data_IF_032771185202
#
_entry.id   IF_032771185202
#
_cell.length_a   1.000
_cell.length_b   1.000
_cell.length_c   1.000
_cell.angle_alpha   90.00
_cell.angle_beta   90.00
_cell.angle_gamma   90.00
#
_symmetry.space_group_name_H-M   'P 1'
#
loop_
_entity.id
_entity.type
_entity.pdbx_description
1 polymer ?
#
# COMPACT_ATOMS: atom_id res chain seq x y z
N UNK A 1 -9.46 36.10 -16.57
CA UNK A 1 -10.09 36.04 -17.64
C UNK A 1 -9.34 35.43 -18.29
N UNK A 2 -9.85 33.44 -18.69
CA UNK A 2 -8.62 32.69 -19.19
C UNK A 2 -8.96 32.80 -21.19
N UNK A 3 -8.24 32.57 -22.01
CA UNK A 3 -8.17 32.68 -23.32
C UNK A 3 -8.67 31.66 -23.87
N UNK A 4 -9.25 31.46 -25.06
CA UNK A 4 -9.75 30.42 -25.61
C UNK A 4 -8.76 29.63 -26.25
N UNK A 5 -8.58 28.27 -25.78
CA UNK A 5 -8.05 26.79 -26.20
C UNK A 5 -8.48 26.70 -27.83
N UNK A 6 -7.87 27.54 -28.64
CA UNK A 6 -8.10 27.26 -30.03
C UNK A 6 -7.55 25.42 -30.29
N UNK A 7 -8.77 24.59 -30.87
CA UNK A 7 -8.09 22.72 -31.08
C UNK A 7 -7.32 23.01 -32.02
N UNK A 8 -6.00 22.95 -32.04
CA UNK A 8 -5.04 22.37 -33.22
C UNK A 8 -5.20 21.09 -33.74
N UNK A 9 -5.99 20.86 -34.48
CA UNK A 9 -5.80 20.05 -35.92
C UNK A 9 -5.47 20.35 -37.12
N UNK A 10 -4.14 20.86 -37.25
CA UNK A 10 -3.80 20.98 -38.84
C UNK A 10 -2.38 20.74 -38.75
N UNK A 11 -2.05 19.56 -39.51
CA UNK A 11 -0.82 19.70 -40.15
C UNK A 11 -0.71 19.70 -42.03
N UNK A 12 0.80 20.44 -42.44
CA UNK A 12 0.65 19.88 -43.77
C UNK A 12 2.27 19.72 -44.18
N UNK A 13 2.63 19.01 -45.32
CA UNK A 13 2.42 17.97 -46.42
C UNK A 13 3.56 17.23 -46.63
N UNK A 14 3.24 15.74 -47.09
CA UNK A 14 4.11 15.65 -48.62
C UNK A 14 4.34 13.98 -48.20
N UNK A 15 3.27 13.40 -48.80
CA UNK A 15 3.61 12.18 -49.37
C UNK A 15 2.62 11.24 -49.50
N UNK A 16 2.10 10.66 -50.82
CA UNK A 16 0.89 10.23 -50.83
C UNK A 16 0.52 8.83 -50.62
N UNK A 17 -0.64 8.34 -50.07
CA UNK A 17 -1.66 7.49 -49.55
C UNK A 17 -2.91 7.78 -48.83
N UNK A 18 -3.69 7.43 -49.88
CA UNK A 18 -5.13 7.56 -49.23
C UNK A 18 -5.15 7.18 -47.90
N UNK A 19 -5.42 8.22 -46.88
CA UNK A 19 -5.94 8.62 -45.51
C UNK A 19 -7.16 9.11 -45.77
N UNK A 20 -8.77 8.10 -45.62
CA UNK A 20 -9.57 8.35 -45.67
C UNK A 20 -9.46 9.09 -44.02
N UNK A 21 -9.26 10.46 -43.81
CA UNK A 21 -10.24 11.31 -42.57
C UNK A 21 -11.49 10.53 -41.96
N UNK A 22 -11.75 9.72 -41.91
CA UNK A 22 -13.33 9.17 -41.13
C UNK A 22 -13.34 10.40 -40.14
N UNK A 23 -14.65 11.13 -40.01
CA UNK A 23 -15.07 12.01 -39.02
C UNK A 23 -15.73 11.59 -38.16
N UNK A 24 -14.61 11.95 -36.57
CA UNK A 24 -15.32 11.02 -35.67
C UNK A 24 -16.47 11.08 -35.06
N UNK A 25 -17.41 10.66 -35.69
CA UNK A 25 -19.10 9.88 -35.29
C UNK A 25 -18.92 9.23 -34.41
N UNK A 26 -19.85 9.20 -33.32
CA UNK A 26 -20.08 8.47 -32.53
C UNK A 26 -20.24 6.59 -32.96
N UNK A 27 -19.42 5.52 -32.89
CA UNK A 27 -20.08 4.54 -33.19
C UNK A 27 -21.61 3.75 -32.92
N UNK A 28 -22.66 3.95 -34.14
CA UNK A 28 -23.68 3.79 -33.53
C UNK A 28 -23.89 2.06 -33.52
N UNK A 29 -22.68 1.55 -34.25
CA UNK A 29 -22.83 0.05 -34.04
C UNK A 29 -22.16 -0.26 -32.65
N UNK A 30 -21.09 0.28 -32.35
CA UNK A 30 -20.68 0.09 -30.89
C UNK A 30 -21.61 0.13 -29.49
N UNK A 31 -22.10 1.33 -29.87
CA UNK A 31 -23.34 1.87 -29.11
C UNK A 31 -24.34 0.57 -28.87
N UNK A 32 -24.54 -0.03 -29.83
CA UNK A 32 -26.04 -0.86 -30.16
C UNK A 32 -25.26 -1.96 -29.32
N UNK A 33 -24.07 -2.77 -29.63
CA UNK A 33 -23.48 -3.53 -29.43
C UNK A 33 -23.25 -3.75 -27.95
N UNK A 34 -23.06 -2.61 -27.13
CA UNK A 34 -22.62 -2.52 -25.58
C UNK A 34 -24.22 -2.33 -24.98
N UNK A 35 -25.34 -1.59 -25.53
CA UNK A 35 -26.81 -1.97 -24.62
C UNK A 35 -26.82 -3.43 -25.11
N UNK A 36 -26.76 -3.74 -25.90
CA UNK A 36 -27.13 -5.79 -26.03
C UNK A 36 -26.51 -6.21 -25.14
N UNK A 37 -24.80 -6.40 -25.00
CA UNK A 37 -24.18 -6.94 -23.95
C UNK A 37 -24.65 -6.75 -22.64
N UNK A 38 -24.97 -5.63 -22.62
CA UNK A 38 -25.38 -4.95 -20.84
C UNK A 38 -26.80 -6.21 -20.67
N UNK A 39 -27.53 -6.17 -21.43
CA UNK A 39 -28.71 -7.09 -21.03
C UNK A 39 -28.06 -8.84 -20.68
N UNK A 40 -27.12 -9.44 -21.47
CA UNK A 40 -26.39 -9.95 -21.58
C UNK A 40 -25.16 -10.71 -20.27
N UNK A 41 -24.96 -9.02 -19.69
CA UNK A 41 -24.26 -8.99 -17.77
C UNK A 41 -25.48 -9.52 -17.56
N UNK A 42 -26.64 -8.70 -17.67
CA UNK A 42 -27.90 -9.19 -16.33
C UNK A 42 -28.22 -10.85 -16.38
N UNK A 43 -28.30 -10.88 -17.50
CA UNK A 43 -28.60 -12.65 -17.35
C UNK A 43 -27.52 -13.76 -16.61
N UNK A 44 -25.94 -13.15 -16.98
CA UNK A 44 -25.44 -13.71 -15.78
C UNK A 44 -25.17 -13.80 -14.85
N UNK A 45 -25.82 -12.38 -13.87
CA UNK A 45 -25.74 -12.79 -12.67
C UNK A 45 -24.32 -11.77 -12.32
N UNK A 46 -24.10 -11.85 -10.92
CA UNK A 46 -22.77 -10.87 -10.14
C UNK A 46 -22.24 -12.40 -10.33
N UNK A 47 -20.52 -11.78 -10.17
CA UNK A 47 -19.54 -12.52 -9.63
C UNK A 47 -19.69 -13.13 -8.52
N UNK A 48 -19.14 -14.08 -8.18
CA UNK A 48 -18.93 -15.12 -6.89
C UNK A 48 -17.69 -14.11 -6.33
N UNK A 49 -17.64 -14.22 -4.90
CA UNK A 49 -16.35 -13.89 -4.17
C UNK A 49 -15.78 -15.30 -4.39
N UNK A 50 -14.41 -15.46 -4.45
CA UNK A 50 -13.85 -16.86 -4.75
C UNK A 50 -14.22 -17.61 -3.18
N UNK A 51 -13.90 -18.63 -3.51
CA UNK A 51 -14.08 -20.03 -2.44
C UNK A 51 -12.82 -20.17 -2.01
N UNK A 52 -11.84 -19.95 -2.69
CA UNK A 52 -10.73 -20.30 -2.30
C UNK A 52 -9.15 -19.36 -2.59
N UNK A 53 -8.46 -19.33 -2.12
CA UNK A 53 -7.36 -18.69 -2.15
C UNK A 53 -6.60 -18.63 -3.88
N UNK A 54 -6.79 -19.62 -4.32
CA UNK A 54 -6.09 -19.66 -5.74
C UNK A 54 -7.01 -19.36 -6.69
N UNK A 55 -8.05 -18.96 -6.44
CA UNK A 55 -9.14 -18.47 -7.32
C UNK A 55 -9.70 -16.95 -7.35
N UNK A 56 -8.68 -16.33 -6.09
CA UNK A 56 -8.87 -14.80 -6.04
C UNK A 56 -8.12 -13.92 -6.99
N UNK A 57 -8.80 -13.17 -6.92
CA UNK A 57 -8.30 -11.88 -7.68
C UNK A 57 -7.99 -12.21 -9.37
N UNK A 58 -9.30 -13.26 -9.55
CA UNK A 58 -9.31 -12.94 -11.24
C UNK A 58 -9.73 -11.87 -11.89
N UNK A 59 -10.37 -10.88 -11.53
CA UNK A 59 -10.58 -9.65 -12.13
C UNK A 59 -10.94 -9.49 -13.23
N UNK A 60 -11.39 -10.89 -13.81
CA UNK A 60 -11.73 -10.84 -15.26
C UNK A 60 -13.28 -10.91 -15.35
N UNK A 61 -13.59 -10.65 -16.16
CA UNK A 61 -15.13 -10.01 -16.55
C UNK A 61 -15.54 -11.20 -18.09
N UNK A 62 -16.47 -11.57 -18.02
CA UNK A 62 -17.11 -12.12 -19.24
C UNK A 62 -17.06 -10.68 -20.66
N UNK A 63 -16.98 -11.28 -21.61
CA UNK A 63 -16.94 -10.63 -23.02
C UNK A 63 -17.94 -9.64 -22.83
N UNK A 64 -19.53 -10.33 -22.47
CA UNK A 64 -20.30 -9.52 -22.46
C UNK A 64 -20.18 -8.16 -21.38
N UNK A 65 -19.78 -8.62 -20.23
CA UNK A 65 -19.76 -7.28 -19.19
C UNK A 65 -18.37 -6.85 -19.75
N UNK A 66 -17.74 -7.30 -20.19
CA UNK A 66 -16.50 -6.21 -20.68
C UNK A 66 -17.20 -5.12 -21.74
N UNK A 67 -18.13 -5.57 -22.72
CA UNK A 67 -18.57 -5.00 -23.81
C UNK A 67 -19.52 -3.88 -23.37
N UNK A 68 -20.41 -4.42 -22.12
CA UNK A 68 -21.45 -3.36 -21.37
C UNK A 68 -20.52 -2.52 -20.84
N UNK A 69 -19.43 -2.17 -20.23
CA UNK A 69 -18.88 -1.13 -19.20
C UNK A 69 -17.55 -0.46 -20.01
N UNK A 70 -16.92 -1.27 -21.45
CA UNK A 70 -15.91 -0.46 -21.93
C UNK A 70 -15.56 -0.81 -23.32
N UNK A 71 -16.46 -1.20 -23.90
CA UNK A 71 -16.71 -1.20 -25.30
C UNK A 71 -15.72 -2.33 -26.03
N UNK A 72 -16.00 -1.95 -26.86
CA UNK A 72 -14.86 -2.98 -28.06
C UNK A 72 -13.17 -3.15 -27.39
N UNK A 73 -12.52 -1.87 -27.02
CA UNK A 73 -11.82 -1.52 -25.90
C UNK A 73 -11.39 -2.36 -24.92
N UNK A 74 -12.37 -2.61 -24.12
CA UNK A 74 -12.52 -3.68 -23.17
C UNK A 74 -12.15 -4.50 -23.36
N UNK A 75 -13.32 -5.10 -24.45
CA UNK A 75 -13.03 -6.46 -24.93
C UNK A 75 -12.11 -7.06 -25.41
N UNK A 76 -11.08 -6.45 -25.94
CA UNK A 76 -9.38 -6.31 -26.85
C UNK A 76 -8.72 -6.32 -25.56
N UNK A 77 -9.26 -6.03 -24.45
CA UNK A 77 -8.23 -6.23 -23.24
C UNK A 77 -8.22 -7.16 -22.39
N UNK A 78 -9.80 -7.92 -22.61
CA UNK A 78 -10.29 -9.02 -21.17
C UNK A 78 -8.36 -10.24 -21.34
N UNK A 79 -8.07 -10.43 -22.49
CA UNK A 79 -7.25 -11.67 -22.81
C UNK A 79 -5.89 -11.36 -21.97
N UNK A 80 -5.39 -10.36 -21.83
CA UNK A 80 -4.48 -9.45 -21.05
C UNK A 80 -4.50 -10.27 -19.41
N UNK A 81 -3.52 -10.11 -18.73
CA UNK A 81 -3.13 -10.63 -17.54
C UNK A 81 -3.79 -9.56 -16.17
N UNK A 82 -3.80 -7.99 -16.96
CA UNK A 82 -3.83 -6.99 -16.04
C UNK A 82 -6.02 -7.35 -15.57
N UNK A 83 -6.19 -6.15 -14.97
CA UNK A 83 -7.05 -6.35 -14.31
C UNK A 83 -8.17 -5.86 -15.31
N UNK A 84 -9.45 -5.87 -15.29
CA UNK A 84 -9.87 -5.12 -16.96
C UNK A 84 -10.88 -4.05 -16.63
N UNK A 85 -11.36 -3.91 -15.30
CA UNK A 85 -11.49 -2.00 -15.08
C UNK A 85 -10.65 -0.93 -15.61
N UNK A 86 -9.53 -1.45 -15.55
CA UNK A 86 -8.66 0.08 -16.13
C UNK A 86 -9.05 0.30 -18.16
N UNK A 87 -9.80 -0.81 -18.59
CA UNK A 87 -10.39 -0.40 -19.61
C UNK A 87 -11.57 -0.05 -19.76
N UNK A 88 -12.33 0.19 -18.74
CA UNK A 88 -13.64 0.55 -18.89
C UNK A 88 -13.97 2.15 -19.05
N UNK A 89 -15.37 2.52 -19.54
CA UNK A 89 -15.61 3.74 -19.78
C UNK A 89 -15.08 4.64 -18.81
N UNK A 90 -14.64 5.69 -18.59
CA UNK A 90 -13.98 6.50 -17.95
C UNK A 90 -12.95 6.43 -16.55
N UNK A 91 -13.01 5.36 -16.91
CA UNK A 91 -11.70 4.67 -15.75
C UNK A 91 -9.92 5.40 -15.76
N UNK A 92 -9.81 5.93 -17.07
CA UNK A 92 -8.67 6.49 -17.61
C UNK A 92 -9.18 7.62 -17.55
N UNK A 93 -8.11 8.58 -18.58
CA UNK A 93 -8.37 10.33 -18.62
C UNK A 93 -9.31 11.04 -19.39
N UNK A 94 -9.58 12.17 -19.55
CA UNK A 94 -10.94 12.39 -20.43
C UNK A 94 -11.21 11.36 -21.86
N UNK A 95 -9.80 10.79 -22.31
CA UNK A 95 -10.45 10.02 -24.00
C UNK A 95 -10.66 8.54 -23.18
N UNK A 96 -10.95 8.27 -22.05
CA UNK A 96 -11.50 7.19 -21.80
C UNK A 96 -13.10 7.55 -21.45
N UNK A 97 -13.86 8.59 -21.65
CA UNK A 97 -15.22 8.82 -21.49
C UNK A 97 -15.97 8.41 -22.86
N UNK A 98 -16.90 7.38 -22.54
CA UNK A 98 -17.54 6.80 -23.31
C UNK A 98 -18.43 7.91 -24.37
N UNK A 99 -18.64 8.05 -25.65
CA UNK A 99 -19.22 8.59 -26.80
C UNK A 99 -20.02 8.21 -27.57
N UNK A 100 -21.41 8.26 -27.23
CA UNK A 100 -22.64 8.13 -27.47
C UNK A 100 -23.83 8.65 -27.60
N UNK A 101 -24.76 8.09 -28.22
CA UNK A 101 -26.15 9.39 -29.00
C UNK A 101 -27.34 8.87 -27.91
N UNK A 102 -27.21 7.42 -27.09
CA UNK A 102 -28.05 6.93 -26.54
C UNK A 102 -28.49 7.05 -25.52
N UNK A 103 -27.03 7.47 -24.25
CA UNK A 103 -27.17 8.37 -23.11
C UNK A 103 -26.13 8.95 -22.88
N UNK A 104 -26.15 9.89 -23.35
CA UNK A 104 -25.56 11.11 -22.96
C UNK A 104 -25.24 11.74 -21.64
N UNK A 105 -26.54 11.52 -21.16
CA UNK A 105 -27.30 12.01 -19.42
C UNK A 105 -27.93 10.71 -18.94
N UNK A 106 -27.98 10.42 -17.70
CA UNK A 106 -28.54 9.79 -17.09
C UNK A 106 -27.61 8.32 -16.53
N UNK A 107 -28.28 7.46 -15.61
CA UNK A 107 -27.65 6.83 -14.84
C UNK A 107 -27.51 5.54 -15.62
N UNK A 108 -27.49 5.21 -16.74
CA UNK A 108 -27.30 4.41 -18.31
C UNK A 108 -26.05 4.56 -18.55
N UNK A 109 -25.81 5.81 -18.49
CA UNK A 109 -24.38 6.45 -19.65
C UNK A 109 -23.30 5.61 -19.57
N UNK A 110 -22.83 5.46 -20.91
CA UNK A 110 -21.50 4.52 -21.08
C UNK A 110 -20.97 4.92 -20.10
N UNK A 111 -20.14 6.04 -19.67
CA UNK A 111 -19.07 6.44 -19.06
C UNK A 111 -19.66 5.76 -17.26
N UNK A 112 -21.00 6.34 -16.98
CA UNK A 112 -21.81 5.76 -15.47
C UNK A 112 -21.55 4.74 -15.78
N UNK A 113 -22.19 3.42 -16.49
CA UNK A 113 -21.93 2.46 -16.23
C UNK A 113 -20.10 2.00 -16.34
N UNK A 114 -19.38 2.34 -16.77
CA UNK A 114 -17.59 2.11 -16.77
C UNK A 114 -17.66 2.55 -15.57
N UNK A 115 -17.85 3.45 -14.65
CA UNK A 115 -17.15 3.78 -13.33
C UNK A 115 -17.99 2.66 -12.18
N UNK A 116 -18.95 2.62 -12.46
CA UNK A 116 -19.96 1.64 -11.21
C UNK A 116 -19.32 0.67 -11.71
N UNK A 117 -19.25 -0.38 -12.80
CA UNK A 117 -18.41 -1.68 -13.31
C UNK A 117 -17.27 -1.66 -12.38
N UNK A 118 -16.06 -0.64 -12.61
CA UNK A 118 -15.15 -0.77 -12.05
C UNK A 118 -15.15 -0.61 -10.58
N UNK A 119 -15.61 0.23 -9.84
CA UNK A 119 -16.03 0.03 -8.38
C UNK A 119 -16.46 -1.21 -7.61
N UNK A 120 -17.92 -2.17 -8.52
CA UNK A 120 -18.14 -3.22 -8.14
C UNK A 120 -17.01 -4.08 -8.42
N UNK A 121 -16.23 -3.85 -9.34
CA UNK A 121 -14.67 -5.11 -9.47
C UNK A 121 -13.84 -5.05 -8.44
N UNK A 122 -13.53 -3.48 -7.95
CA UNK A 122 -12.58 -3.59 -6.59
C UNK A 122 -13.35 -4.09 -5.71
N UNK A 123 -15.03 -3.65 -5.47
CA UNK A 123 -15.07 -4.18 -4.59
C UNK A 123 -14.93 -5.93 -4.34
N UNK A 124 -15.35 -6.38 -5.41
CA UNK A 124 -15.31 -7.73 -5.57
C UNK A 124 -13.41 -8.49 -4.82
N UNK A 125 -12.58 -7.20 -5.24
CA UNK A 125 -10.84 -7.20 -5.05
C UNK A 125 -10.75 -7.05 -3.32
N UNK A 126 -11.69 -6.18 -2.70
CA UNK A 126 -11.27 -6.10 -1.28
C UNK A 126 -12.02 -6.74 -0.60
N UNK A 127 -13.18 -7.56 -1.06
CA UNK A 127 -13.48 -8.91 -0.05
C UNK A 127 -12.81 -9.75 -0.39
N UNK A 128 -12.25 -10.09 -1.25
CA UNK A 128 -11.17 -11.25 -1.29
C UNK A 128 -10.02 -11.40 -0.77
N UNK A 129 -9.11 -9.66 -0.65
CA UNK A 129 -8.07 -9.57 0.21
C UNK A 129 -8.75 -9.51 2.00
N UNK A 130 -10.17 -9.06 2.04
CA UNK A 130 -10.15 -8.92 3.53
C UNK A 130 -10.43 -11.04 4.01
N UNK A 131 -10.99 -11.42 2.90
CA UNK A 131 -10.79 -13.44 2.98
C UNK A 131 -9.83 -13.94 3.22
N UNK A 132 -8.58 -13.38 2.19
CA UNK A 132 -7.84 -14.07 2.29
C UNK A 132 -6.19 -13.82 2.31
N UNK A 133 -6.35 -12.44 3.07
CA UNK A 133 -5.10 -11.59 3.23
C UNK A 133 -5.08 -10.95 4.36
N UNK A 134 -5.77 -11.29 5.44
CA UNK A 134 -5.29 -10.65 6.77
C UNK A 134 -4.63 -12.02 7.71
N UNK A 135 -3.94 -11.74 8.52
CA UNK A 135 -3.07 -12.88 9.17
C UNK A 135 -2.53 -11.68 10.01
N UNK A 136 -3.42 -12.58 11.39
CA UNK A 136 -2.30 -11.62 12.69
C UNK A 136 -1.28 -12.76 13.46
N UNK A 137 -0.32 -11.93 13.96
CA UNK A 137 0.85 -12.48 14.60
C UNK A 137 0.76 -12.31 16.30
N UNK A 138 -0.57 -11.89 16.68
CA UNK A 138 -0.84 -11.79 18.25
C UNK A 138 -1.54 -12.80 19.01
N UNK A 139 -1.27 -13.96 17.83
CA UNK A 139 -1.80 -15.19 18.40
C UNK A 139 -3.53 -15.46 18.23
N UNK A 140 -4.26 -14.40 17.59
CA UNK A 140 -5.69 -14.65 17.26
C UNK A 140 -6.05 -15.02 15.90
N UNK A 141 -4.95 -15.68 15.46
CA UNK A 141 -5.16 -16.10 13.79
C UNK A 141 -5.63 -17.75 13.60
N UNK A 142 -5.14 -18.67 14.92
CA UNK A 142 -5.74 -19.45 14.98
C UNK A 142 -7.07 -20.23 15.42
N UNK A 143 -7.69 -19.05 16.04
CA UNK A 143 -9.32 -18.84 16.23
C UNK A 143 -10.11 -18.27 15.47
N UNK A 144 -9.43 -17.89 14.66
CA UNK A 144 -9.99 -16.94 13.32
C UNK A 144 -10.31 -18.26 12.46
N UNK A 145 -9.10 -18.83 12.25
CA UNK A 145 -9.38 -19.71 11.02
C UNK A 145 -10.20 -21.13 11.88
N UNK A 146 -10.38 -21.76 12.90
CA UNK A 146 -10.93 -22.53 13.68
C UNK A 146 -12.17 -22.07 14.28
N UNK A 147 -12.59 -20.84 14.58
CA UNK A 147 -13.67 -20.98 15.19
C UNK A 147 -13.91 -21.42 16.77
N UNK A 148 -14.29 -20.69 17.58
CA UNK A 148 -14.80 -21.42 19.28
C UNK A 148 -16.27 -20.84 19.47
N UNK A 149 -16.20 -22.37 20.41
CA UNK A 149 -18.51 -22.29 21.19
C UNK A 149 -18.71 -22.25 20.18
N UNK A 150 -19.05 -22.73 18.71
CA UNK A 150 -19.94 -23.21 17.87
C UNK A 150 -20.16 -21.46 16.73
N UNK A 151 -19.12 -20.74 17.39
CA UNK A 151 -18.77 -19.55 16.45
C UNK A 151 -18.10 -19.61 15.26
N UNK A 152 -18.22 -19.48 14.17
CA UNK A 152 -17.27 -19.30 13.25
C UNK A 152 -15.61 -18.19 13.32
N UNK A 153 -14.80 -18.04 12.84
CA UNK A 153 -13.53 -17.53 13.60
C UNK A 153 -13.82 -16.48 13.06
N UNK A 154 -14.58 -15.89 12.19
CA UNK A 154 -14.51 -14.17 11.08
C UNK A 154 -15.80 -13.53 11.92
N UNK A 155 -16.58 -14.35 12.87
CA UNK A 155 -17.50 -13.76 13.72
C UNK A 155 -17.09 -13.52 15.14
N UNK A 156 -15.89 -14.29 15.71
CA UNK A 156 -15.65 -13.67 17.17
C UNK A 156 -15.32 -12.45 16.85
N UNK A 157 -15.91 -11.58 18.62
CA UNK A 157 -15.15 -10.05 19.07
C UNK A 157 -14.34 -10.28 19.86
N UNK A 158 -14.01 -11.00 20.71
CA UNK A 158 -12.93 -11.32 21.65
C UNK A 158 -11.85 -11.75 21.49
N UNK A 159 -10.66 -11.26 21.97
CA UNK A 159 -9.27 -12.07 21.60
C UNK A 159 -8.37 -12.27 22.92
N UNK A 160 -8.09 -13.19 23.51
CA UNK A 160 -7.93 -13.84 24.78
C UNK A 160 -6.48 -12.90 24.53
N UNK A 161 -5.78 -12.85 23.62
CA UNK A 161 -4.53 -12.20 23.33
C UNK A 161 -4.60 -10.74 23.21
N UNK A 162 -5.28 -10.02 22.92
CA UNK A 162 -5.41 -8.78 23.08
C UNK A 162 -6.16 -7.90 24.54
N UNK A 163 -6.37 -8.82 25.22
CA UNK A 163 -6.56 -8.28 26.92
C UNK A 163 -5.07 -7.27 27.37
N UNK A 164 -5.20 -6.40 28.23
CA UNK A 164 -4.75 -6.09 28.73
C UNK A 164 -3.83 -6.74 29.94
N UNK A 165 -2.49 -6.65 30.15
CA UNK A 165 -2.29 -7.83 31.09
C UNK A 165 -2.09 -7.41 32.78
N UNK A 166 -2.25 -8.19 33.83
CA UNK A 166 -2.18 -7.78 34.86
C UNK A 166 -1.57 -6.70 35.39
N UNK A 167 -0.29 -6.23 35.04
CA UNK A 167 0.63 -5.01 35.55
C UNK A 167 -0.18 -3.65 34.80
N UNK A 168 -0.75 -3.97 33.85
CA UNK A 168 -1.02 -2.76 33.13
C UNK A 168 -1.95 -1.71 34.09
N UNK A 169 -1.93 -0.27 34.17
CA UNK A 169 -2.75 0.26 35.32
C UNK A 169 -3.95 0.89 34.71
N UNK A 170 -4.07 0.22 33.77
CA UNK A 170 -5.89 0.05 33.25
C UNK A 170 -6.91 -1.28 33.34
N UNK A 171 -5.68 -2.21 34.10
CA UNK A 171 -6.06 -3.60 33.91
C UNK A 171 -7.64 -3.63 34.49
N UNK A 172 -7.54 -3.16 36.04
CA UNK A 172 -9.00 -3.52 36.78
C UNK A 172 -9.81 -2.52 35.73
N UNK A 173 -9.78 -1.41 35.78
CA UNK A 173 -10.63 -0.31 34.99
C UNK A 173 -11.48 -1.08 33.68
N UNK A 174 -10.49 -1.92 33.00
CA UNK A 174 -11.09 -2.90 31.73
C UNK A 174 -12.24 -3.67 32.31
N UNK A 175 -11.84 -4.48 33.33
CA UNK A 175 -12.62 -5.69 33.83
C UNK A 175 -11.90 -6.98 34.70
N UNK A 176 -10.49 -6.41 34.26
CA UNK A 176 -9.63 -7.56 35.39
C UNK A 176 -9.42 -8.75 35.01
N UNK A 177 -9.54 -9.49 35.55
CA UNK A 177 -9.77 -11.22 34.87
C UNK A 177 -10.52 -11.77 34.43
N UNK A 178 -12.01 -10.85 34.55
CA UNK A 178 -12.87 -11.41 33.86
C UNK A 178 -13.07 -10.96 32.34
N UNK A 179 -13.93 -10.94 31.67
CA UNK A 179 -14.19 -10.43 30.04
C UNK A 179 -13.82 -8.52 30.44
N UNK A 180 -13.09 -8.37 29.65
CA UNK A 180 -12.35 -7.33 29.34
C UNK A 180 -12.97 -6.19 28.47
N UNK A 181 -13.39 -5.22 28.63
CA UNK A 181 -14.55 -4.13 27.88
C UNK A 181 -14.12 -3.04 28.55
N UNK A 182 -13.75 -2.27 27.52
CA UNK A 182 -13.20 -0.42 27.64
C UNK A 182 -14.50 0.39 28.00
N UNK A 183 -14.55 1.06 28.94
CA UNK A 183 -15.31 1.89 29.78
C UNK A 183 -15.09 3.39 29.76
N UNK A 184 -15.96 4.21 30.15
CA UNK A 184 -15.85 5.61 31.00
C UNK A 184 -14.80 6.37 29.62
N UNK A 185 -13.93 6.86 30.41
CA UNK A 185 -12.64 8.01 30.11
C UNK A 185 -11.81 7.12 28.78
N UNK A 186 -11.51 6.03 29.17
CA UNK A 186 -10.97 5.16 28.16
C UNK A 186 -11.44 5.25 26.97
N UNK A 187 -12.80 5.29 26.38
CA UNK A 187 -13.46 5.17 25.25
C UNK A 187 -13.95 6.47 24.51
N UNK A 188 -13.49 7.52 25.77
CA UNK A 188 -13.97 9.19 25.93
C UNK A 188 -13.00 9.87 24.59
N UNK A 189 -11.70 9.55 24.56
CA UNK A 189 -10.73 10.15 23.95
C UNK A 189 -9.62 9.12 23.39
N UNK A 190 -8.76 9.24 22.67
CA UNK A 190 -7.91 8.67 21.95
C UNK A 190 -6.65 8.29 23.51
N UNK A 191 -6.08 7.26 23.62
CA UNK A 191 -5.43 6.68 24.50
C UNK A 191 -4.10 7.30 23.90
N UNK A 192 -2.78 7.82 24.73
CA UNK A 192 -1.41 7.74 24.58
C UNK A 192 -0.81 6.59 23.62
N UNK A 193 -1.24 5.43 24.63
CA UNK A 193 -0.56 4.55 23.62
C UNK A 193 -1.86 3.27 22.66
N UNK A 194 -2.48 3.72 22.34
CA UNK A 194 -3.99 3.84 21.48
C UNK A 194 -4.70 2.18 21.94
N UNK A 195 -4.00 1.99 23.11
CA UNK A 195 -5.29 1.43 24.10
C UNK A 195 -6.76 1.80 23.77
N UNK A 196 -7.45 0.54 24.31
CA UNK A 196 -9.32 0.80 23.81
C UNK A 196 -9.94 1.70 22.86
N UNK A 197 -9.28 1.77 21.48
CA UNK A 197 -10.05 1.65 20.81
C UNK A 197 -11.30 0.73 20.01
N UNK A 198 -10.32 -0.17 20.08
CA UNK A 198 -11.51 -1.92 19.97
C UNK A 198 -12.24 -1.95 21.32
N UNK A 199 -13.32 -1.24 21.85
CA UNK A 199 -13.93 -1.71 23.11
C UNK A 199 -13.61 -2.77 23.75
N UNK A 200 -13.60 -4.29 22.90
CA UNK A 200 -13.80 -5.60 23.22
C UNK A 200 -12.17 -5.81 23.19
N UNK A 201 -10.90 -5.26 22.65
CA UNK A 201 -9.92 -5.99 22.58
C UNK A 201 -9.05 -4.92 22.96
N UNK A 202 -9.03 -4.50 24.22
CA UNK A 202 -7.65 -3.33 24.87
C UNK A 202 -6.77 -2.76 24.06
N UNK A 203 -5.97 -3.97 24.05
CA UNK A 203 -4.60 -4.02 23.27
C UNK A 203 -4.70 -3.88 21.52
N UNK A 204 -5.56 -3.81 21.12
CA UNK A 204 -5.81 -3.99 19.42
C UNK A 204 -4.94 -2.48 18.89
N UNK A 205 -4.28 -2.48 18.48
CA UNK A 205 -3.76 -1.34 17.66
C UNK A 205 -3.23 -1.01 18.38
N UNK A 206 -2.81 -0.82 19.64
CA UNK A 206 -1.80 -0.17 20.40
C UNK A 206 -0.64 -0.14 20.15
N UNK A 207 0.29 0.63 20.96
CA UNK A 207 2.15 0.72 20.48
C UNK A 207 2.48 -0.81 21.52
N UNK A 208 3.43 -1.07 20.44
CA UNK A 208 4.59 -2.37 21.22
C UNK A 208 3.41 -3.56 20.59
N UNK A 209 2.46 -3.85 19.59
CA UNK A 209 1.37 -5.08 19.05
C UNK A 209 2.42 -5.29 17.56
N UNK A 210 2.03 -6.77 17.69
CA UNK A 210 2.76 -7.27 15.73
C UNK A 210 2.28 -6.83 15.13
N UNK A 211 3.02 -6.69 14.04
CA UNK A 211 2.85 -6.27 12.68
C UNK A 211 2.14 -7.40 11.97
N UNK A 212 0.98 -7.51 11.99
CA UNK A 212 0.28 -8.40 10.79
C UNK A 212 0.65 -8.31 9.63
N UNK A 213 0.55 -9.56 8.74
CA UNK A 213 0.95 -10.01 7.15
C UNK A 213 -0.47 -10.40 6.72
N UNK A 214 -0.31 -9.76 5.28
CA UNK A 214 -0.89 -10.03 3.75
C UNK A 214 -1.42 -10.70 3.34
N UNK A 215 0.35 -12.15 3.31
CA UNK A 215 0.36 -13.12 2.79
C UNK A 215 0.29 -14.45 3.90
N UNK A 216 0.46 -15.30 3.25
CA UNK A 216 0.28 -16.57 4.40
C UNK A 216 1.70 -16.15 4.99
N UNK A 217 1.46 -16.87 6.00
CA UNK A 217 2.53 -16.61 7.18
C UNK A 217 3.94 -17.88 6.73
N UNK A 218 4.15 -18.93 6.32
CA UNK A 218 4.93 -19.18 6.12
C UNK A 218 5.53 -19.03 4.71
N UNK A 219 5.30 -17.89 4.11
CA UNK A 219 5.58 -17.23 3.01
C UNK A 219 6.60 -16.26 3.09
N UNK A 220 6.30 -15.35 4.46
CA UNK A 220 6.66 -14.23 4.89
C UNK A 220 8.55 -14.31 4.57
N UNK A 221 8.92 -15.31 4.67
CA UNK A 221 10.23 -15.51 4.79
C UNK A 221 11.32 -16.51 3.75
N UNK A 222 11.08 -15.93 2.96
CA UNK A 222 11.67 -16.51 2.03
C UNK A 222 12.82 -17.52 1.97
N UNK A 223 14.01 -16.76 2.71
CA UNK A 223 15.16 -17.07 3.19
C UNK A 223 15.30 -18.26 3.75
N UNK A 224 13.91 -19.12 4.02
CA UNK A 224 13.70 -20.10 5.16
C UNK A 224 13.33 -21.53 4.37
N UNK A 225 13.38 -20.96 3.21
CA UNK A 225 13.06 -22.35 1.99
C UNK A 225 12.00 -23.15 2.14
N UNK A 226 10.97 -22.50 3.26
CA UNK A 226 10.11 -23.75 4.01
C UNK A 226 9.12 -24.81 3.52
N UNK A 227 8.73 -24.18 2.35
CA UNK A 227 8.12 -24.68 1.39
C UNK A 227 8.37 -25.15 -0.11
N UNK A 228 8.36 -25.99 -0.85
CA UNK A 228 8.12 -26.36 -2.63
C UNK A 228 7.84 -25.18 -3.01
N UNK A 229 6.71 -24.31 -2.69
CA UNK A 229 6.42 -22.79 -3.68
C UNK A 229 7.39 -22.41 -3.32
N UNK A 230 7.71 -21.88 -2.20
CA UNK A 230 8.73 -20.49 -2.16
C UNK A 230 10.28 -21.05 -2.47
N UNK A 231 10.40 -22.69 -2.32
CA UNK A 231 11.96 -22.84 -3.12
C UNK A 231 12.15 -22.98 -4.28
N UNK A 232 10.56 -23.01 -5.10
CA UNK A 232 10.41 -23.30 -6.77
C UNK A 232 10.06 -21.31 -7.15
N UNK A 233 10.12 -21.27 -6.17
CA UNK A 233 9.47 -19.45 -7.02
C UNK A 233 11.00 -19.11 -6.39
N UNK A 234 11.86 -18.88 -5.81
CA UNK A 234 12.95 -18.20 -5.53
C UNK A 234 14.23 -18.36 -6.02
N UNK A 235 14.25 -19.95 -6.20
CA UNK A 235 15.33 -20.54 -6.89
C UNK A 235 16.67 -20.28 -6.03
N UNK A 236 17.42 -19.67 -6.12
CA UNK A 236 18.97 -19.81 -5.81
C UNK A 236 18.69 -18.67 -4.63
N UNK A 237 17.61 -17.77 -4.60
CA UNK A 237 17.61 -16.40 -3.97
C UNK A 237 16.80 -16.48 -2.64
N UNK A 238 17.37 -17.51 -2.07
CA UNK A 238 16.87 -17.93 -0.84
C UNK A 238 18.47 -17.37 0.59
N UNK A 239 18.56 -15.87 0.46
CA UNK A 239 19.43 -15.27 1.13
C UNK A 239 18.99 -14.29 1.27
N UNK A 240 19.43 -13.00 2.42
CA UNK A 240 19.18 -11.69 2.29
C UNK A 240 20.05 -10.96 1.47
N UNK A 241 21.21 -11.33 1.23
CA UNK A 241 22.27 -10.43 0.01
C UNK A 241 22.12 -11.43 -1.34
N UNK A 242 21.20 -11.93 -1.67
CA UNK A 242 21.40 -12.89 -2.83
C UNK A 242 19.91 -12.37 -3.41
N UNK A 243 19.90 -11.69 -4.55
CA UNK A 243 21.08 -11.11 -5.27
C UNK A 243 21.51 -9.94 -4.29
N UNK A 244 22.67 -9.18 -4.84
CA UNK A 244 23.64 -8.61 -3.79
C UNK A 244 22.34 -7.06 -4.07
N UNK A 245 22.01 -6.25 -2.48
CA UNK A 245 21.38 -5.49 -2.44
C UNK A 245 22.11 -3.96 -3.01
N UNK A 246 22.92 -4.01 -2.98
CA UNK A 246 23.43 -2.50 -3.51
C UNK A 246 23.81 -2.58 -4.63
N UNK A 247 24.32 -3.83 -5.51
CA UNK A 247 24.26 -4.04 -6.76
C UNK A 247 22.45 -3.90 -7.37
N UNK A 248 21.69 -4.36 -6.92
CA UNK A 248 20.25 -3.95 -7.32
C UNK A 248 19.96 -2.52 -7.46
N UNK A 249 20.66 -1.75 -6.29
CA UNK A 249 20.67 -0.49 -5.96
C UNK A 249 20.58 0.46 -7.19
N UNK A 250 22.13 -0.05 -7.33
CA UNK A 250 22.74 1.13 -8.43
C UNK A 250 22.61 0.42 -9.91
N UNK A 251 22.33 -0.52 -10.03
CA UNK A 251 22.14 -0.94 -11.54
C UNK A 251 20.16 -0.49 -11.48
N UNK A 252 19.45 -0.65 -10.89
CA UNK A 252 18.20 -0.27 -11.00
C UNK A 252 17.50 1.02 -10.26
N UNK A 253 17.74 1.39 -8.89
CA UNK A 253 16.67 2.12 -8.79
C UNK A 253 17.72 3.22 -8.56
N UNK A 254 19.08 3.40 -9.20
CA UNK A 254 19.59 4.93 -9.24
C UNK A 254 19.16 5.71 -10.49
N UNK A 255 18.74 6.95 -10.38
CA UNK A 255 17.78 7.91 -11.06
C UNK A 255 19.65 8.46 -11.76
N UNK A 256 20.15 8.14 -12.80
CA UNK A 256 20.85 8.66 -13.94
C UNK A 256 20.29 10.09 -14.37
N UNK A 257 21.34 11.39 -14.46
CA UNK A 257 20.88 12.11 -15.20
C UNK A 257 22.14 13.15 -15.77
N UNK A 258 21.92 12.25 -16.94
CA UNK A 258 22.90 12.62 -18.18
C UNK A 258 23.03 14.15 -18.31
N UNK A 259 22.12 14.79 -18.50
CA UNK A 259 22.02 16.24 -18.21
C UNK A 259 22.09 17.20 -17.18
N UNK A 260 22.71 17.14 -16.03
CA UNK A 260 22.63 17.34 -15.09
C UNK A 260 22.23 19.12 -14.55
N UNK A 261 23.18 19.86 -15.64
CA UNK A 261 23.32 21.44 -15.71
C UNK A 261 21.69 21.81 -16.33
N UNK A 262 20.95 21.11 -17.62
CA UNK A 262 19.81 21.06 -18.14
C UNK A 262 18.41 21.11 -17.53
N UNK A 263 19.24 19.85 -16.38
CA UNK A 263 18.00 19.46 -15.32
C UNK A 263 17.61 20.57 -14.06
N UNK A 264 18.94 21.11 -13.87
CA UNK A 264 19.20 21.72 -13.02
C UNK A 264 17.62 21.39 -11.92
N UNK A 265 18.03 20.28 -10.57
CA UNK A 265 16.96 19.66 -9.46
C UNK A 265 15.80 19.65 -10.06
N UNK A 266 15.31 20.11 -11.70
CA UNK A 266 13.92 20.22 -12.11
C UNK A 266 13.51 21.38 -12.12
N UNK A 267 14.49 22.31 -11.87
CA UNK A 267 14.03 23.80 -12.26
C UNK A 267 14.53 24.17 -13.84
N UNK A 268 15.19 23.46 -14.36
CA UNK A 268 15.68 23.94 -15.57
C UNK A 268 16.75 25.08 -16.18
N UNK A 269 17.07 25.64 -17.25
CA UNK A 269 17.88 26.30 -17.33
C UNK A 269 16.31 27.77 -16.87
N UNK A 270 17.64 28.68 -16.82
CA UNK A 270 17.00 30.63 -16.39
C UNK A 270 15.54 31.26 -17.59
N UNK A 271 15.01 30.95 -17.78
CA UNK A 271 13.48 31.47 -18.56
C UNK A 271 13.49 30.35 -19.58
N UNK A 272 13.62 28.98 -19.21
CA UNK A 272 13.30 27.36 -19.89
C UNK A 272 11.62 27.66 -19.21
N UNK A 273 10.66 27.02 -20.27
CA UNK A 273 9.56 27.04 -19.46
C UNK A 273 10.03 24.95 -19.28
N UNK A 274 10.16 24.61 -19.65
CA UNK A 274 10.51 23.18 -19.15
C UNK A 274 12.04 22.86 -18.20
N UNK A 275 12.65 21.82 -17.51
CA UNK A 275 13.66 21.45 -17.39
C UNK A 275 13.78 19.68 -17.79
N UNK A 276 14.76 19.67 -19.11
CA UNK A 276 15.42 18.66 -19.26
C UNK A 276 15.79 17.67 -18.37
N UNK A 277 15.39 16.20 -17.94
CA UNK A 277 15.42 15.49 -16.53
C UNK A 277 15.39 14.25 -17.38
N UNK A 278 16.46 13.00 -16.86
CA UNK A 278 16.02 11.60 -17.31
C UNK A 278 14.49 11.36 -17.09
N UNK A 279 14.35 11.98 -15.39
CA UNK A 279 13.08 11.88 -15.05
C UNK A 279 11.77 12.25 -15.26
N UNK A 280 10.67 11.59 -15.60
CA UNK A 280 9.42 12.67 -15.91
C UNK A 280 8.89 13.18 -14.60
N UNK A 281 8.17 14.39 -14.81
CA UNK A 281 7.72 14.82 -13.76
C UNK A 281 6.06 14.37 -13.55
N UNK A 282 5.80 14.64 -12.58
CA UNK A 282 4.38 14.20 -12.59
C UNK A 282 3.60 15.26 -11.76
N UNK A 283 2.57 15.94 -12.88
CA UNK A 283 2.10 17.13 -13.07
C UNK A 283 0.84 17.71 -12.48
N UNK A 284 0.13 16.41 -11.42
CA UNK A 284 -0.56 16.43 -10.61
C UNK A 284 -0.31 16.29 -9.07
N UNK A 285 1.11 16.06 -9.07
CA UNK A 285 1.38 15.47 -7.67
C UNK A 285 2.68 16.86 -6.95
N UNK A 286 2.46 17.48 -5.72
CA UNK A 286 3.38 18.42 -5.41
C UNK A 286 4.26 17.86 -4.59
N UNK A 287 5.09 18.73 -3.91
CA UNK A 287 6.16 17.68 -3.01
C UNK A 287 5.62 18.03 -1.37
N UNK A 288 4.65 19.19 -1.15
CA UNK A 288 3.54 18.58 0.30
C UNK A 288 3.22 17.15 0.18
N UNK A 289 2.76 16.71 -1.12
CA UNK A 289 1.88 15.30 -0.67
C UNK A 289 3.18 14.61 -0.46
N UNK A 290 4.48 14.39 -0.86
CA UNK A 290 5.79 13.44 -0.55
C UNK A 290 5.57 14.09 1.28
N UNK A 291 5.34 14.89 1.76
CA UNK A 291 6.00 15.29 2.57
C UNK A 291 4.39 14.98 3.54
N UNK A 292 3.48 15.02 3.22
CA UNK A 292 2.28 14.13 3.78
C UNK A 292 2.02 12.87 4.21
N UNK A 293 3.16 11.78 3.09
CA UNK A 293 2.84 10.35 3.50
C UNK A 293 3.80 10.21 4.14
N UNK A 294 4.64 10.99 4.07
CA UNK A 294 6.59 10.55 5.36
C UNK A 294 5.18 10.74 6.71
N UNK A 295 4.84 12.08 6.69
CA UNK A 295 3.60 12.59 7.89
C UNK A 295 2.76 11.15 8.19
N UNK A 296 2.04 10.62 7.84
CA UNK A 296 1.52 9.95 7.77
C UNK A 296 2.31 8.71 8.46
N UNK A 297 3.41 8.09 7.80
CA UNK A 297 3.92 7.14 7.89
C UNK A 297 4.79 6.78 9.55
N UNK A 298 4.55 8.23 9.84
CA UNK A 298 5.25 8.28 10.87
C UNK A 298 3.87 8.45 12.32
N UNK A 299 2.81 8.48 11.21
CA UNK A 299 1.12 8.39 12.60
C UNK A 299 1.16 6.43 12.53
N UNK A 300 1.45 6.22 11.75
CA UNK A 300 0.76 4.85 10.58
C UNK A 300 1.78 3.42 11.58
N UNK A 301 3.31 3.36 11.21
CA UNK A 301 4.36 2.40 11.65
C UNK A 301 5.67 2.86 12.03
N UNK A 302 5.95 2.13 12.67
CA UNK A 302 7.74 2.46 13.29
C UNK A 302 8.29 0.68 13.38
N UNK A 303 9.54 0.02 12.89
CA UNK A 303 10.17 -0.58 13.41
C UNK A 303 11.65 0.02 14.00
N UNK A 304 11.85 0.98 14.72
CA UNK A 304 12.69 1.60 15.62
C UNK A 304 12.30 1.61 16.90
N UNK A 305 13.28 1.21 17.78
CA UNK A 305 12.94 1.93 18.94
C UNK A 305 13.81 2.61 19.29
N UNK A 306 13.52 3.74 19.45
CA UNK A 306 14.00 5.12 20.12
C UNK A 306 15.09 4.80 21.53
N UNK A 307 16.35 5.28 21.40
CA UNK A 307 17.11 5.24 22.17
C UNK A 307 18.28 4.15 22.20
N UNK A 308 17.44 2.98 21.73
CA UNK A 308 18.05 1.36 21.56
C UNK A 308 19.02 1.85 20.45
N UNK A 309 21.09 1.51 20.82
CA UNK A 309 21.45 1.77 19.91
C UNK A 309 22.45 -0.12 20.22
N UNK A 310 22.34 -1.42 19.40
CA UNK A 310 23.20 -2.11 19.21
C UNK A 310 23.86 -1.73 18.46
N UNK A 311 25.30 -2.79 19.55
CA UNK A 311 26.81 -3.23 18.87
C UNK A 311 26.48 -3.72 17.40
N UNK A 312 25.83 -4.59 17.11
CA UNK A 312 25.51 -5.99 16.30
C UNK A 312 25.57 -4.72 14.72
N UNK A 313 26.31 -4.59 13.89
CA UNK A 313 26.13 -4.38 12.05
C UNK A 313 26.25 -5.64 11.54
N UNK A 314 25.21 -5.28 10.68
CA UNK A 314 25.48 -6.98 9.52
C UNK A 314 25.55 -5.37 7.90
N UNK A 315 26.77 -6.85 7.07
CA UNK A 315 26.63 -6.24 5.57
C UNK A 315 25.35 -5.83 5.07
N UNK A 316 25.53 -4.64 3.99
CA UNK A 316 24.52 -4.91 2.86
C UNK A 316 24.86 -5.03 1.75
N UNK A 317 25.95 -6.04 0.97
CA UNK A 317 26.30 -6.53 0.46
C UNK A 317 27.32 -5.54 -0.68
N UNK A 318 27.58 -5.36 -1.83
CA UNK A 318 28.60 -5.06 -2.47
C UNK A 318 29.61 -6.12 -2.95
N UNK A 319 29.23 -7.57 -2.75
CA UNK A 319 30.22 -8.56 -3.24
C UNK A 319 29.98 -9.28 -4.22
N UNK A 320 28.80 -9.64 -4.90
CA UNK A 320 28.67 -10.20 -5.77
C UNK A 320 27.61 -9.72 -7.04
N UNK A 321 27.39 -10.14 -8.26
CA UNK A 321 26.76 -10.06 -9.09
C UNK A 321 26.24 -11.43 -9.77
N UNK A 322 24.96 -11.37 -10.40
CA UNK A 322 24.89 -12.27 -11.61
C UNK A 322 25.21 -11.90 -12.87
N UNK A 323 25.76 -13.02 -13.46
CA UNK A 323 25.60 -12.83 -14.98
C UNK A 323 25.24 -13.71 -15.84
N UNK A 324 24.07 -14.10 -16.30
CA UNK A 324 23.48 -15.33 -16.72
C UNK A 324 23.16 -16.32 -16.15
N UNK A 325 22.36 -15.72 -14.95
CA UNK A 325 22.18 -16.61 -13.68
C UNK A 325 23.07 -16.89 -12.76
N UNK A 326 23.95 -16.67 -13.44
CA UNK A 326 24.95 -17.19 -11.99
C UNK A 326 25.85 -15.94 -11.39
N UNK A 327 25.95 -16.13 -10.15
CA UNK A 327 26.75 -15.51 -8.97
C UNK A 327 28.17 -15.32 -9.38
N UNK A 328 28.72 -14.37 -9.73
CA UNK A 328 29.85 -14.16 -9.96
C UNK A 328 30.40 -12.92 -8.41
N UNK A 329 31.70 -12.85 -8.32
CA UNK A 329 31.98 -11.72 -7.36
C UNK A 329 32.82 -10.48 -7.84
N UNK A 330 32.55 -9.48 -7.21
CA UNK A 330 32.92 -8.32 -8.04
C UNK A 330 34.14 -8.31 -7.96
N UNK A 331 35.24 -7.43 -8.62
CA UNK A 331 36.33 -7.10 -8.89
C UNK A 331 36.63 -5.57 -8.44
N UNK A 332 37.34 -5.33 -7.43
CA UNK A 332 37.73 -4.09 -7.46
C UNK A 332 36.95 -2.55 -8.52
N UNK A 333 37.85 -3.01 -9.83
CA UNK A 333 37.21 -2.20 -10.64
C UNK A 333 35.94 -2.13 -11.08
N UNK A 334 35.19 -3.16 -10.91
CA UNK A 334 33.51 -3.35 -10.69
C UNK A 334 32.84 -2.51 -9.94
N UNK A 335 33.20 -2.54 -8.23
CA UNK A 335 33.09 -1.94 -7.26
C UNK A 335 32.83 -0.55 -7.63
N UNK A 336 33.99 -0.14 -7.98
CA UNK A 336 34.32 1.26 -8.45
C UNK A 336 33.19 1.51 -9.33
N UNK A 337 33.49 1.01 -10.49
CA UNK A 337 32.92 1.67 -11.87
C UNK A 337 30.96 1.60 -10.97
N UNK A 338 30.60 0.60 -9.94
CA UNK A 338 29.18 0.52 -10.01
C UNK A 338 28.94 1.78 -8.55
N UNK A 339 30.00 2.31 -8.37
CA UNK A 339 30.17 2.82 -7.17
C UNK A 339 29.27 2.07 -5.69
N UNK A 340 29.55 1.04 -5.66
CA UNK A 340 28.99 0.32 -4.80
C UNK A 340 29.69 0.62 -3.10
N UNK A 341 29.35 0.11 -1.93
CA UNK A 341 30.64 0.44 -0.93
C UNK A 341 30.05 -0.79 0.13
N UNK A 342 31.65 -1.37 -0.17
CA UNK A 342 31.72 -2.61 0.36
C UNK A 342 31.97 -2.94 2.10
N UNK A 343 31.85 -1.47 2.13
CA UNK A 343 32.52 -1.46 4.29
C UNK A 343 30.98 -1.09 5.02
N UNK A 344 30.13 -0.65 3.59
CA UNK A 344 28.99 -0.32 4.50
C UNK A 344 28.52 -1.40 5.11
N UNK A 345 28.03 -0.89 6.31
CA UNK A 345 27.12 -1.82 7.32
C UNK A 345 25.83 -0.93 7.92
N UNK A 346 25.03 -2.01 8.63
CA UNK A 346 23.92 -1.59 9.20
C UNK A 346 23.47 -2.19 10.19
N UNK A 347 22.39 -1.51 11.04
CA UNK A 347 21.84 -2.32 12.11
C UNK A 347 20.98 -3.29 12.18
N UNK A 348 21.17 -4.41 12.69
CA UNK A 348 20.03 -5.61 12.87
C UNK A 348 18.71 -4.88 12.87
N UNK A 349 18.11 -5.69 12.48
CA UNK A 349 16.00 -5.32 12.58
C UNK A 349 15.72 -5.55 13.57
N UNK A 350 14.76 -5.23 14.26
CA UNK A 350 14.51 -5.68 15.77
C UNK A 350 13.29 -6.91 15.13
N UNK A 351 14.36 -8.33 15.68
CA UNK A 351 12.83 -9.54 15.83
C UNK A 351 12.22 -9.87 17.18
N UNK A 352 11.11 -9.71 17.30
CA UNK A 352 10.04 -9.30 18.90
C UNK A 352 10.37 -11.12 18.87
N UNK A 353 9.97 -12.02 18.10
CA UNK A 353 10.11 -13.21 17.98
C UNK A 353 10.37 -14.39 17.09
N UNK A 354 11.68 -15.32 17.25
CA UNK A 354 12.36 -15.89 16.00
C UNK A 354 12.59 -17.09 16.29
N UNK A 355 11.37 -17.94 17.63
CA UNK A 355 11.40 -19.27 18.21
C UNK A 355 10.57 -20.04 16.39
N UNK A 356 10.95 -20.90 16.78
CA UNK A 356 9.78 -22.12 15.79
C UNK A 356 7.98 -22.38 15.71
N UNK A 357 7.27 -21.25 14.98
CA UNK A 357 6.26 -21.67 15.38
C UNK A 357 5.31 -22.07 15.47
N UNK A 358 4.24 -22.56 16.26
CA UNK A 358 3.63 -23.73 16.42
C UNK A 358 2.23 -24.27 15.26
N UNK A 359 2.26 -25.01 14.59
CA UNK A 359 1.10 -25.39 13.40
C UNK A 359 0.26 -25.76 14.59
N UNK A 360 -0.90 -25.83 13.80
CA UNK A 360 -1.88 -26.07 13.92
C UNK A 360 -2.82 -26.38 12.29
N UNK A 361 -3.89 -27.35 12.36
CA UNK A 361 -4.94 -27.65 11.56
C UNK A 361 -6.16 -27.07 11.84
N UNK A 362 -6.76 -26.77 10.24
CA UNK A 362 -8.07 -26.57 10.10
C UNK A 362 -9.34 -27.80 10.30
N UNK A 363 -10.78 -27.53 9.94
CA UNK A 363 -11.80 -28.78 10.02
C UNK A 363 -11.14 -29.52 8.48
N UNK A 364 -10.99 -29.31 7.95
CA UNK A 364 -10.57 -29.61 6.68
C UNK A 364 -9.06 -30.42 6.23
N UNK A 365 -7.73 -30.50 7.54
CA UNK A 365 -6.46 -30.69 7.64
C UNK A 365 -5.92 -30.09 6.69
N UNK A 366 -6.23 -28.69 6.57
CA UNK A 366 -4.95 -27.78 6.00
C UNK A 366 -4.22 -27.39 7.52
N UNK A 367 -2.99 -26.97 6.77
CA UNK A 367 -2.08 -26.96 8.22
C UNK A 367 -1.65 -25.70 7.77
N UNK A 368 -1.26 -24.52 8.82
CA UNK A 368 -1.15 -23.32 9.24
C UNK A 368 -0.25 -23.23 10.63
N UNK A 369 0.81 -22.12 10.64
CA UNK A 369 1.63 -21.74 11.52
C UNK A 369 0.72 -20.55 12.39
N UNK A 370 0.81 -20.34 13.94
CA UNK A 370 0.22 -19.71 14.40
C UNK A 370 0.32 -17.73 14.23
N UNK A 371 2.04 -17.91 13.78
CA UNK A 371 2.53 -16.46 13.42
C UNK A 371 3.36 -17.10 12.58
N UNK A 372 4.09 -15.98 12.11
CA UNK A 372 5.22 -15.62 10.83
C UNK A 372 6.67 -16.27 11.77
N UNK A 373 7.67 -17.02 10.90
CA UNK A 373 8.56 -17.26 11.76
C UNK A 373 9.44 -16.55 12.61
N UNK A 374 8.92 -15.25 11.81
CA UNK A 374 10.04 -14.09 12.34
C UNK A 374 8.96 -12.99 12.73
N UNK A 375 8.36 -11.95 14.00
CA UNK A 375 7.41 -11.08 14.63
C UNK A 375 8.28 -10.12 14.58
N UNK A 376 7.77 -8.88 14.25
CA UNK A 376 8.09 -7.68 14.49
C UNK A 376 7.13 -6.63 15.34
N UNK A 377 7.80 -6.22 15.82
CA UNK A 377 6.56 -5.03 16.75
C UNK A 377 6.45 -3.76 16.05
N UNK A 378 5.00 -3.16 15.78
CA UNK A 378 4.98 -1.60 15.50
C UNK A 378 5.42 -0.92 16.84
N UNK A 379 6.44 -0.12 16.84
CA UNK A 379 7.02 0.57 17.91
C UNK A 379 5.75 1.86 18.04
N UNK A 380 4.89 2.21 16.86
CA UNK A 380 3.82 3.15 17.18
C UNK A 380 2.65 2.85 17.52
N UNK A 381 1.56 3.59 17.58
CA UNK A 381 0.09 2.81 17.53
C UNK A 381 0.09 2.62 16.00
N UNK A 382 -0.96 1.68 15.78
CA UNK A 382 -1.42 1.43 14.41
C UNK A 382 -2.54 1.88 13.97
N UNK A 383 -3.30 2.81 14.89
CA UNK A 383 -4.02 3.73 14.98
C UNK A 383 -3.94 4.90 13.19
N UNK A 384 -4.86 5.47 12.54
CA UNK A 384 -5.08 6.85 12.52
C UNK A 384 -5.27 7.92 13.73
N UNK A 385 -4.49 8.24 14.74
CA UNK A 385 -4.92 9.17 16.07
C UNK A 385 -3.92 10.67 15.97
N UNK A 386 -2.84 10.22 14.83
CA UNK A 386 -1.52 11.60 14.69
C UNK A 386 -0.81 11.45 15.61
N UNK A 387 -0.32 10.70 16.24
CA UNK A 387 0.89 10.13 16.97
C UNK A 387 2.14 10.84 17.31
N UNK A 388 2.27 11.37 15.54
CA UNK A 388 3.38 11.74 15.53
C UNK A 388 2.86 13.37 15.82
N UNK A 389 1.98 13.85 16.12
CA UNK A 389 1.91 15.08 16.96
C UNK A 389 1.88 14.72 18.19
N UNK A 390 1.41 13.62 18.44
CA UNK A 390 0.54 13.64 20.56
C UNK A 390 1.66 12.90 21.35
N UNK A 391 2.34 12.33 20.31
CA UNK A 391 3.20 10.57 21.23
C UNK A 391 2.29 9.52 21.05
N UNK A 392 2.88 8.43 21.22
CA UNK A 392 2.84 6.67 21.15
C UNK A 392 2.75 5.89 22.24
N UNK A 393 3.82 6.67 23.20
CA UNK A 393 4.08 6.43 24.80
C UNK A 393 4.75 7.65 25.65
N UNK A 394 5.55 6.67 26.79
CA UNK A 394 6.20 7.83 27.79
C UNK A 394 7.10 8.48 26.85
N UNK A 395 7.91 7.70 26.18
CA UNK A 395 9.18 8.51 26.13
C UNK A 395 8.74 9.73 24.89
N UNK A 396 8.14 9.66 23.60
CA UNK A 396 7.71 10.32 22.66
C UNK A 396 6.49 11.53 23.24
N UNK A 397 5.54 11.30 23.95
CA UNK A 397 4.61 12.39 24.94
C UNK A 397 5.88 13.45 25.49
N UNK A 398 6.47 13.13 26.07
CA UNK A 398 8.19 14.13 26.87
C UNK A 398 8.32 15.01 25.57
N UNK A 399 8.46 14.51 24.27
CA UNK A 399 8.98 15.62 23.29
C UNK A 399 7.53 16.59 23.11
N UNK A 400 5.89 16.33 22.91
CA UNK A 400 5.25 17.17 23.33
C UNK A 400 4.95 18.15 23.88
N UNK A 401 5.50 19.66 23.54
CA UNK A 401 5.73 20.88 24.43
C UNK A 401 3.48 21.41 24.37
N UNK A 402 3.66 22.05 25.82
CA UNK A 402 1.90 22.43 25.82
C UNK A 402 2.33 23.54 26.20
N UNK A 403 1.66 24.74 25.22
CA UNK A 403 1.55 25.73 25.91
C UNK A 403 1.38 26.30 27.20
N UNK A 404 2.15 27.03 28.03
CA UNK A 404 2.33 27.05 29.61
C UNK A 404 1.05 28.20 30.04
N UNK A 405 0.09 28.78 29.01
CA UNK A 405 -0.60 29.49 29.61
C UNK A 405 -2.02 28.93 29.24
N UNK A 406 -1.71 27.52 28.40
CA UNK A 406 -3.23 26.88 28.12
C UNK A 406 -2.74 25.56 28.08
N UNK A 407 -3.01 24.33 28.62
CA UNK A 407 -1.83 23.20 28.26
C UNK A 407 -3.18 22.43 28.12
N UNK A 408 -4.40 22.54 27.42
CA UNK A 408 -4.81 21.87 25.96
C UNK A 408 -4.23 21.87 24.79
N UNK A 409 -3.22 23.57 24.58
CA UNK A 409 -2.62 23.73 23.21
C UNK A 409 -0.82 23.30 23.06
N UNK A 410 -0.72 22.93 21.97
CA UNK A 410 0.70 23.01 21.91
C UNK A 410 1.72 24.30 21.69
N UNK A 411 2.48 23.84 22.09
CA UNK A 411 3.34 25.77 22.24
C UNK A 411 3.74 25.68 20.56
N UNK A 412 3.43 26.45 20.31
CA UNK A 412 3.64 27.09 19.14
C UNK A 412 5.13 28.45 19.06
N UNK A 413 5.94 28.60 18.07
CA UNK A 413 7.08 29.72 17.99
C UNK A 413 6.23 30.39 16.99
N UNK A 414 5.96 31.72 17.34
CA UNK A 414 5.55 32.49 15.99
C UNK A 414 6.73 32.96 15.09
N UNK A 415 6.62 32.82 13.78
CA UNK A 415 7.73 33.91 13.08
C UNK A 415 8.30 34.68 13.56
N UNK A 416 9.43 34.90 12.83
CA UNK A 416 9.98 36.32 13.14
C UNK A 416 9.25 37.51 12.44
N UNK A 417 9.32 38.48 12.77
CA UNK A 417 8.50 39.65 12.03
C UNK A 417 9.05 39.97 10.69
N UNK A 418 8.49 39.83 9.49
CA UNK A 418 8.87 39.89 8.03
C UNK A 418 9.29 38.53 7.60
N UNK A 419 8.90 37.64 7.90
CA UNK A 419 8.01 36.13 7.25
C UNK A 419 7.09 36.94 6.72
N UNK A 420 6.83 36.07 5.36
CA UNK A 420 5.87 36.98 4.62
C UNK A 420 4.43 36.38 4.78
N UNK A 421 4.40 35.49 5.42
CA UNK A 421 3.19 34.30 6.23
C UNK A 421 2.92 34.14 7.60
N UNK A 422 1.80 34.37 8.44
CA UNK A 422 1.65 34.14 9.52
C UNK A 422 1.64 32.98 10.04
N UNK A 423 2.53 32.41 10.05
CA UNK A 423 3.22 31.03 10.94
C UNK A 423 3.55 30.48 11.86
N UNK A 424 3.86 29.35 12.57
CA UNK A 424 3.94 28.64 13.65
C UNK A 424 4.48 27.84 13.27
N UNK A 425 5.82 27.78 14.55
CA UNK A 425 6.97 26.90 14.41
C UNK A 425 6.31 25.74 15.52
N UNK A 426 5.98 24.65 15.34
CA UNK A 426 6.37 23.52 16.36
C UNK A 426 7.99 23.28 17.26
N UNK A 427 7.86 23.65 18.24
CA UNK A 427 9.65 23.41 19.02
C UNK A 427 9.74 22.22 19.16
N UNK A 428 10.27 21.10 17.82
CA UNK A 428 10.68 20.08 18.59
C UNK A 428 11.76 20.12 19.05
N UNK A 429 11.98 19.19 20.36
CA UNK A 429 13.53 19.58 20.70
C UNK A 429 14.63 18.20 19.89
#
# INVERSE_FOLDING_TARGET
MPPPFLSRCVLPVLISGLLLSRPCKADRSEDKASVKACLGMISHGLLSVADERSKRFGGKVQKSTAMCRGGNNAVEAISRPWVDWGNYWGTGDSSSKGRGFITSKGLLSPTRRGLRGALLDLEYQRIELIKFNLFDNNGTYQDYVQGRNKVGGPALKFWSSMRLPTEHPSFAAVGGDGLQECKGDLVRARTLTGICNDVRNPLMGSTGQLMARNAELDSTFPELGRTDLVRNRHGDRLALLTPDPQVISRRLFTRPQTKPDLCKEGFGLDGAATADCDYKKAPFFNVLAAFWIQFMTHDWFSHMEEGRNAPEFMKVGCESRKVNNVEQPLSPEEIAKLGCRPEDRIDRGFVADSAEPAAFTDGKGKAYLTRAPKTMRNTNTAWWDASQIYGYDETSVKRVKRDPADPAKLLMKPLPQGATDAGYLPLLA
#
